data_IF_678254059551
#
_entry.id   IF_678254059551
#
_cell.length_a   1.000
_cell.length_b   1.000
_cell.length_c   1.000
_cell.angle_alpha   90.00
_cell.angle_beta   90.00
_cell.angle_gamma   90.00
#
_symmetry.space_group_name_H-M   'P 1'
#
loop_
_entity.id
_entity.type
_entity.pdbx_description
1 polymer ?
#
# COMPACT_ATOMS: atom_id res chain seq x y z
N UNK A 1 42.02 -13.01 30.94
CA UNK A 1 42.32 -11.52 30.19
C UNK A 1 42.01 -12.13 28.40
N UNK A 2 41.06 -11.20 28.27
CA UNK A 2 40.29 -11.80 27.09
C UNK A 2 39.08 -13.08 26.75
N UNK A 3 37.96 -12.82 27.30
CA UNK A 3 36.70 -13.55 26.88
C UNK A 3 36.48 -12.70 25.38
N UNK A 4 35.86 -12.90 24.50
CA UNK A 4 35.64 -12.67 23.48
C UNK A 4 33.88 -12.62 23.42
N UNK A 5 33.44 -11.35 23.86
CA UNK A 5 32.11 -11.50 23.90
C UNK A 5 31.74 -11.56 22.02
N UNK A 6 31.29 -12.21 21.26
CA UNK A 6 30.83 -12.72 20.21
C UNK A 6 29.38 -12.19 20.22
N UNK A 7 29.13 -10.75 20.34
CA UNK A 7 28.01 -10.14 20.17
C UNK A 7 27.15 -10.49 19.09
N UNK A 8 26.23 -11.43 18.74
CA UNK A 8 25.25 -11.84 17.54
C UNK A 8 24.69 -10.70 16.79
N UNK A 9 25.85 -9.17 16.09
CA UNK A 9 25.11 -8.41 15.56
C UNK A 9 24.07 -9.02 14.89
N UNK A 10 23.93 -10.28 14.02
CA UNK A 10 22.52 -10.55 13.43
C UNK A 10 21.60 -10.60 14.13
N UNK A 11 21.15 -10.68 15.26
CA UNK A 11 20.00 -10.27 16.01
C UNK A 11 19.43 -9.29 16.11
N UNK A 12 20.36 -8.32 16.56
CA UNK A 12 20.16 -6.89 16.71
C UNK A 12 19.74 -6.33 15.75
N UNK A 13 20.37 -6.35 14.19
CA UNK A 13 20.19 -5.70 13.28
C UNK A 13 18.68 -6.25 12.72
N UNK A 14 18.54 -7.13 13.07
CA UNK A 14 16.99 -7.94 12.27
C UNK A 14 16.35 -7.11 13.06
N UNK A 15 16.35 -6.82 14.80
CA UNK A 15 15.16 -6.21 15.40
C UNK A 15 14.98 -4.62 14.85
N UNK A 16 16.45 -4.55 14.56
CA UNK A 16 16.39 -2.71 14.32
C UNK A 16 15.46 -2.66 12.71
N UNK A 17 16.06 -3.49 11.62
CA UNK A 17 15.16 -3.74 10.57
C UNK A 17 13.12 -3.85 10.54
N UNK A 18 13.05 -4.92 11.40
CA UNK A 18 11.62 -4.92 11.56
C UNK A 18 11.36 -3.21 12.49
N UNK A 19 11.56 -2.59 13.48
CA UNK A 19 11.03 -1.95 14.23
C UNK A 19 11.43 -0.82 13.09
N UNK A 20 12.10 -0.59 12.01
CA UNK A 20 12.21 0.83 11.54
C UNK A 20 11.29 0.58 10.23
N UNK A 21 10.77 -0.71 9.92
CA UNK A 21 9.87 -0.98 8.88
C UNK A 21 8.79 -0.79 9.45
N UNK A 22 7.98 -1.45 10.80
CA UNK A 22 6.89 -1.34 10.97
C UNK A 22 6.68 -0.06 11.91
N UNK A 23 7.30 1.14 11.78
CA UNK A 23 7.72 2.59 12.17
C UNK A 23 7.29 3.02 10.83
N UNK A 24 7.71 2.74 10.10
CA UNK A 24 7.68 3.32 8.60
C UNK A 24 5.90 2.78 7.99
N UNK A 25 5.77 1.86 8.11
CA UNK A 25 4.09 0.97 7.55
C UNK A 25 3.13 1.40 8.89
N UNK A 26 3.36 2.12 9.65
CA UNK A 26 2.49 2.70 10.02
C UNK A 26 2.09 4.01 10.43
N UNK A 27 3.59 4.89 9.70
CA UNK A 27 3.44 6.51 9.51
C UNK A 27 2.84 6.33 8.10
N UNK A 28 2.58 5.58 6.97
CA UNK A 28 2.57 5.84 5.96
C UNK A 28 1.49 4.96 5.51
N UNK A 29 0.97 4.32 6.39
CA UNK A 29 -0.68 3.36 6.06
C UNK A 29 -1.72 4.22 5.62
N UNK A 30 -2.01 4.03 4.92
CA UNK A 30 -3.63 5.27 4.54
C UNK A 30 -4.87 4.65 5.01
N UNK A 31 -4.67 3.40 5.19
CA UNK A 31 -5.98 2.84 6.02
C UNK A 31 -5.32 1.61 7.13
N UNK A 32 -5.76 2.56 8.56
CA UNK A 32 -5.62 2.56 9.46
C UNK A 32 -6.35 0.60 10.18
N UNK A 33 -7.78 1.26 10.20
CA UNK A 33 -9.18 0.17 10.36
C UNK A 33 -8.95 -1.38 9.80
N UNK A 34 -8.80 -2.13 10.79
CA UNK A 34 -9.07 -3.25 9.67
C UNK A 34 -10.18 -4.03 8.81
N UNK A 35 -11.31 -3.31 9.15
CA UNK A 35 -12.74 -2.83 8.14
C UNK A 35 -12.03 -2.56 6.83
N UNK A 36 -11.42 -1.59 7.36
CA UNK A 36 -11.29 -0.68 6.01
C UNK A 36 -10.23 -0.87 5.15
N UNK A 37 -9.33 -1.76 5.37
CA UNK A 37 -8.06 -3.16 5.14
C UNK A 37 -8.92 -4.18 4.27
N UNK A 38 -9.78 -4.86 4.81
CA UNK A 38 -10.73 -5.31 4.16
C UNK A 38 -10.97 -5.10 2.99
N UNK A 39 -11.63 -4.05 3.04
CA UNK A 39 -12.98 -3.27 1.97
C UNK A 39 -11.89 -2.71 0.39
N UNK A 40 -10.71 -2.52 0.82
CA UNK A 40 -9.42 -1.99 0.35
C UNK A 40 -9.09 -3.44 -0.57
N UNK A 41 -8.54 -4.64 0.27
CA UNK A 41 -8.70 -6.10 -0.32
C UNK A 41 -9.37 -6.38 -1.12
N UNK A 42 -10.58 -6.17 -1.26
CA UNK A 42 -12.13 -6.75 -1.94
C UNK A 42 -12.00 -6.43 -2.86
N UNK A 43 -11.96 -4.97 -3.08
CA UNK A 43 -11.88 -3.91 -3.97
C UNK A 43 -11.00 -4.30 -4.79
N UNK A 44 -9.84 -3.92 -4.37
CA UNK A 44 -8.41 -4.28 -5.83
C UNK A 44 -8.70 -5.92 -5.96
N UNK A 45 -9.27 -6.86 -5.23
CA UNK A 45 -8.89 -8.18 -5.66
C UNK A 45 -10.28 -8.85 -6.71
N UNK A 46 -11.54 -7.78 -6.77
CA UNK A 46 -11.85 -7.80 -7.86
C UNK A 46 -11.46 -7.32 -9.23
N UNK A 47 -10.49 -6.96 -9.17
CA UNK A 47 -9.73 -6.01 -10.65
C UNK A 47 -8.51 -7.59 -10.74
N UNK A 48 -9.29 -8.40 -11.52
CA UNK A 48 -8.16 -9.84 -11.70
C UNK A 48 -7.28 -9.77 -12.48
N UNK A 49 -6.98 -8.52 -14.03
CA UNK A 49 -6.30 -8.20 -14.97
C UNK A 49 -5.19 -6.83 -14.49
N UNK A 50 -5.21 -6.69 -13.01
CA UNK A 50 -4.38 -6.28 -12.70
C UNK A 50 -3.16 -6.85 -11.79
N UNK A 51 -1.94 -6.77 -12.34
CA UNK A 51 -0.87 -7.68 -11.80
C UNK A 51 -0.85 -7.32 -9.79
N UNK A 52 -0.82 -8.46 -8.94
CA UNK A 52 -0.23 -7.91 -7.54
C UNK A 52 0.49 -7.02 -7.24
N UNK A 53 1.43 -6.38 -7.72
CA UNK A 53 1.84 -5.42 -7.62
C UNK A 53 1.38 -4.19 -7.96
N UNK A 54 0.97 -3.57 -9.04
CA UNK A 54 0.00 -2.75 -9.45
C UNK A 54 -1.23 -2.34 -8.17
N UNK A 55 -2.06 -3.63 -8.08
CA UNK A 55 -2.68 -3.43 -7.04
C UNK A 55 -2.29 -3.08 -5.54
N UNK A 56 -0.86 -3.49 -5.17
CA UNK A 56 -0.62 -2.89 -4.28
C UNK A 56 0.25 -1.50 -4.19
N UNK A 57 0.80 -1.06 -5.55
CA UNK A 57 0.75 0.31 -5.45
C UNK A 57 -0.10 1.21 -5.64
N UNK A 58 -1.52 0.25 -6.23
CA UNK A 58 -2.54 1.62 -6.40
C UNK A 58 -3.20 1.86 -4.89
N UNK A 59 -2.99 0.47 -4.11
CA UNK A 59 -3.67 0.77 -2.50
C UNK A 59 -2.63 1.71 -1.47
N UNK A 60 -1.14 1.81 -2.17
CA UNK A 60 -0.14 2.10 -1.45
C UNK A 60 0.02 3.88 -1.74
N UNK A 61 0.28 4.06 -2.51
CA UNK A 61 0.49 5.78 -3.40
C UNK A 61 -1.07 6.75 -3.27
N UNK A 62 -1.70 6.54 -3.07
CA UNK A 62 -2.89 7.70 -3.07
C UNK A 62 -3.01 8.42 -3.65
N UNK A 63 -2.92 8.04 -5.61
CA UNK A 63 -3.27 8.80 -6.44
C UNK A 63 -4.29 8.93 -6.48
N UNK A 64 -4.41 10.31 -7.32
CA UNK A 64 -5.56 11.53 -6.92
C UNK A 64 -6.28 11.30 -8.79
N UNK A 65 -5.49 10.69 -9.41
CA UNK A 65 -5.50 10.82 -11.22
C UNK A 65 -5.35 9.84 -11.73
N UNK A 66 -6.37 9.56 -12.99
CA UNK A 66 -5.46 7.90 -13.29
C UNK A 66 -4.24 8.36 -14.56
N UNK A 67 -3.89 9.57 -15.10
CA UNK A 67 -2.86 10.44 -15.82
C UNK A 67 -1.48 10.03 -14.63
N UNK A 68 -1.57 10.28 -13.38
CA UNK A 68 -1.19 10.17 -12.33
C UNK A 68 -0.26 9.08 -11.99
N UNK A 69 -1.87 8.05 -12.04
CA UNK A 69 -0.95 6.40 -11.95
C UNK A 69 -0.25 5.96 -13.28
N UNK A 70 -1.08 6.21 -13.97
CA UNK A 70 -0.51 5.69 -15.26
C UNK A 70 0.95 6.00 -15.53
N UNK A 71 1.39 7.45 -14.72
CA UNK A 71 2.62 8.23 -15.34
C UNK A 71 3.47 7.88 -14.26
N UNK A 72 3.35 7.14 -12.98
CA UNK A 72 4.47 6.46 -12.44
C UNK A 72 4.14 5.14 -12.49
N UNK A 73 3.04 4.53 -13.32
CA UNK A 73 3.41 2.86 -13.13
C UNK A 73 2.72 2.48 -14.82
N UNK A 74 3.67 2.63 -15.34
CA UNK A 74 3.70 2.56 -16.81
C UNK A 74 2.60 1.03 -17.19
N UNK A 75 2.88 0.40 -16.59
CA UNK A 75 2.29 -0.90 -16.60
C UNK A 75 0.26 -1.09 -17.12
N UNK A 76 -0.16 -0.07 -16.26
CA UNK A 76 -1.64 0.26 -16.44
C UNK A 76 -2.06 0.47 -17.83
N UNK A 77 -0.94 1.41 -18.42
CA UNK A 77 -1.46 1.61 -20.22
C UNK A 77 -1.85 0.79 -21.12
N UNK A 78 -1.50 -0.51 -21.01
CA UNK A 78 -1.96 -1.51 -21.56
C UNK A 78 -2.87 -2.20 -21.34
N UNK A 79 -3.64 -2.21 -20.04
CA UNK A 79 -4.77 -3.16 -19.78
C UNK A 79 -6.02 -2.64 -20.07
N UNK A 80 -6.20 -2.70 -21.58
CA UNK A 80 -7.97 -2.77 -22.27
C UNK A 80 -8.87 -2.54 -21.06
N UNK A 81 -9.09 -3.24 -20.09
CA UNK A 81 -10.34 -3.89 -19.47
C UNK A 81 -10.14 -2.26 -18.07
N UNK A 82 -9.09 -1.71 -17.76
CA UNK A 82 -9.44 0.25 -17.38
C UNK A 82 -9.04 0.49 -18.09
N UNK A 83 -10.09 1.66 -19.21
CA UNK A 83 -9.89 2.63 -19.16
C UNK A 83 -9.95 3.89 -18.49
N UNK A 84 -9.08 4.70 -18.91
CA UNK A 84 -9.10 5.65 -17.92
C UNK A 84 -10.19 6.46 -17.02
N UNK A 85 -11.49 5.87 -17.39
CA UNK A 85 -12.81 6.45 -16.82
C UNK A 85 -12.67 5.28 -14.96
N UNK A 86 -12.93 3.75 -15.65
CA UNK A 86 -12.64 3.05 -14.65
C UNK A 86 -11.53 2.89 -14.08
N UNK A 87 -10.55 3.31 -14.15
CA UNK A 87 -9.47 3.42 -13.44
C UNK A 87 -9.49 5.08 -12.49
N UNK A 88 -10.52 5.96 -12.80
CA UNK A 88 -10.36 6.94 -12.19
C UNK A 88 -11.42 6.61 -10.93
N UNK A 89 -12.46 5.76 -11.44
CA UNK A 89 -13.49 5.77 -10.82
C UNK A 89 -12.85 4.59 -9.74
N UNK A 90 -11.57 3.42 -9.79
CA UNK A 90 -11.47 3.00 -8.93
C UNK A 90 -10.60 3.76 -7.86
N UNK A 91 -9.83 4.74 -8.32
CA UNK A 91 -9.12 5.50 -7.34
C UNK A 91 -9.81 6.49 -6.23
N UNK A 92 -11.13 7.13 -7.05
CA UNK A 92 -12.19 7.82 -6.23
C UNK A 92 -12.51 6.91 -4.95
N UNK A 93 -13.11 5.13 -5.10
CA UNK A 93 -13.19 4.21 -4.30
C UNK A 93 -12.80 4.20 -3.33
N UNK A 94 -11.53 4.11 -3.44
CA UNK A 94 -10.03 4.14 -2.91
C UNK A 94 -9.58 5.23 -1.81
N UNK A 95 -9.91 6.70 -2.24
CA UNK A 95 -9.85 7.57 -2.26
C UNK A 95 -11.19 7.92 -0.82
N UNK A 96 -12.45 6.99 -1.01
CA UNK A 96 -13.59 7.24 -0.22
C UNK A 96 -13.62 6.23 0.90
N UNK A 97 -12.82 4.96 0.57
CA UNK A 97 -12.35 4.33 1.94
C UNK A 97 -11.60 5.23 2.64
N UNK A 98 -10.67 5.68 2.77
CA UNK A 98 -9.23 6.45 3.02
C UNK A 98 -9.85 7.49 4.28
N UNK A 99 -10.76 8.17 3.09
CA UNK A 99 -11.65 9.18 4.07
C UNK A 99 -12.65 8.96 5.18
N UNK A 100 -13.43 7.44 4.88
CA UNK A 100 -13.96 7.04 5.72
C UNK A 100 -13.16 6.87 6.92
N UNK A 101 -12.19 5.73 6.69
CA UNK A 101 -10.99 5.51 8.22
C UNK A 101 -11.12 6.80 8.76
N UNK A 102 -10.44 7.92 8.56
CA UNK A 102 -10.06 9.01 8.78
C UNK A 102 -10.93 9.83 9.50
N UNK A 103 -12.35 9.49 9.49
CA UNK A 103 -13.23 9.79 10.23
C UNK A 103 -13.52 9.35 11.33
N UNK A 104 -13.56 8.06 11.49
CA UNK A 104 -14.00 6.94 12.60
C UNK A 104 -12.84 7.01 13.76
N UNK A 105 -11.69 7.97 13.42
CA UNK A 105 -10.61 8.41 14.49
C UNK A 105 -10.76 9.20 15.31
N UNK A 106 -12.12 9.81 15.17
CA UNK A 106 -12.68 11.24 16.76
C UNK A 106 -13.67 10.43 17.21
#
# INVERSE_FOLDING_TARGET
>A
MYGIDVVYTHGVTQRLAVAEGLEYANTFANYKGMETVEAVDRLLSGYTELHPFERAQLGSMAFSTAEEAISILPSLETKILLDHQALQGLLDELKDLRETDGNKAL
#
